data_IF_687993809132
#
_entry.id   IF_687993809132
#
_cell.length_a   1.000
_cell.length_b   1.000
_cell.length_c   1.000
_cell.angle_alpha   90.00
_cell.angle_beta   90.00
_cell.angle_gamma   90.00
#
_symmetry.space_group_name_H-M   'P 1'
#
loop_
_entity.id
_entity.type
_entity.pdbx_description
1 polymer ?
#
# COMPACT_ATOMS: atom_id res chain seq x y z
N UNK A 1 37.07 -19.75 11.44
CA UNK A 1 35.23 -21.17 11.84
C UNK A 1 34.45 -20.68 10.22
N UNK A 2 34.96 -22.21 9.67
CA UNK A 2 33.94 -21.95 8.92
C UNK A 2 32.28 -22.99 9.11
N UNK A 3 31.61 -21.94 9.52
CA UNK A 3 30.12 -22.74 9.53
C UNK A 3 29.43 -23.16 8.84
N UNK A 4 29.18 -24.66 8.83
CA UNK A 4 29.12 -25.28 7.84
C UNK A 4 27.30 -25.15 8.37
N UNK A 5 26.25 -23.93 7.28
CA UNK A 5 25.25 -24.48 7.67
C UNK A 5 24.14 -25.19 7.08
N UNK A 6 23.23 -26.37 7.18
CA UNK A 6 22.63 -27.28 7.07
C UNK A 6 22.04 -27.15 5.16
N UNK A 7 22.46 -28.14 4.58
CA UNK A 7 22.06 -28.11 3.56
C UNK A 7 20.56 -28.22 3.35
N UNK A 8 19.60 -26.99 2.93
CA UNK A 8 17.97 -27.13 2.76
C UNK A 8 18.21 -27.10 1.32
N UNK A 9 16.98 -27.91 1.13
CA UNK A 9 16.69 -28.82 -0.10
C UNK A 9 15.88 -27.16 -0.66
N UNK A 10 15.60 -26.96 -1.54
CA UNK A 10 14.73 -25.29 -1.75
C UNK A 10 13.88 -25.98 -2.82
N UNK A 11 12.77 -25.60 -2.48
CA UNK A 11 11.52 -25.73 -3.73
C UNK A 11 12.17 -25.04 -5.00
N UNK A 12 12.41 -25.49 -6.53
CA UNK A 12 13.06 -24.90 -7.35
C UNK A 12 13.10 -23.78 -8.21
N UNK A 13 11.24 -23.56 -7.78
CA UNK A 13 11.06 -22.13 -8.10
C UNK A 13 11.29 -20.81 -7.45
N UNK A 14 11.73 -21.81 -6.10
CA UNK A 14 11.56 -20.21 -5.20
C UNK A 14 13.00 -19.43 -5.49
N UNK A 15 12.89 -18.26 -6.01
CA UNK A 15 13.98 -16.97 -6.30
C UNK A 15 13.82 -16.11 -4.59
N UNK A 16 12.97 -15.61 -4.04
CA UNK A 16 13.39 -14.52 -2.95
C UNK A 16 12.44 -14.72 -2.22
N UNK A 17 12.91 -14.68 -0.92
CA UNK A 17 12.03 -14.15 0.16
C UNK A 17 12.33 -12.52 0.97
N UNK A 18 10.69 -12.45 0.82
CA UNK A 18 10.96 -10.87 2.05
C UNK A 18 10.13 -10.72 3.04
N UNK A 19 10.55 -10.01 3.87
CA UNK A 19 9.44 -9.72 5.26
C UNK A 19 8.59 -9.00 5.18
N UNK A 20 7.21 -9.50 5.68
CA UNK A 20 6.11 -8.26 6.27
C UNK A 20 6.38 -7.92 7.15
N UNK A 21 5.80 -6.46 7.02
CA UNK A 21 5.85 -5.70 8.15
C UNK A 21 4.67 -6.09 9.19
N UNK A 22 4.42 -7.52 9.41
CA UNK A 22 3.71 -8.21 10.23
C UNK A 22 3.80 -7.12 11.80
N UNK A 23 2.45 -7.18 11.90
CA UNK A 23 1.65 -6.53 13.39
C UNK A 23 2.46 -8.09 14.78
N UNK A 24 2.71 -8.96 14.39
CA UNK A 24 2.86 -10.08 15.27
C UNK A 24 4.32 -10.33 15.19
N UNK A 25 4.49 -10.02 16.07
CA UNK A 25 6.23 -10.32 16.81
C UNK A 25 7.23 -11.47 16.09
N UNK A 26 6.55 -12.44 14.99
CA UNK A 26 7.82 -13.06 14.35
C UNK A 26 7.38 -12.75 12.84
N UNK A 27 8.39 -12.28 12.11
CA UNK A 27 8.32 -11.74 10.83
C UNK A 27 8.06 -13.41 10.07
N UNK A 28 7.17 -13.19 9.38
CA UNK A 28 6.73 -13.93 8.20
C UNK A 28 7.38 -13.55 7.13
N UNK A 29 7.86 -14.66 6.30
CA UNK A 29 9.04 -14.13 5.00
C UNK A 29 7.84 -14.17 3.99
N UNK A 30 7.64 -13.76 2.61
CA UNK A 30 6.57 -14.13 1.49
C UNK A 30 7.62 -14.54 0.59
N UNK A 31 7.44 -15.99 0.33
CA UNK A 31 8.38 -16.60 -0.62
C UNK A 31 7.90 -16.45 -1.88
N UNK A 32 8.22 -15.95 -2.65
CA UNK A 32 8.81 -15.40 -4.07
C UNK A 32 8.76 -16.30 -5.17
N UNK A 33 8.66 -16.77 -6.61
CA UNK A 33 8.87 -17.02 -7.25
C UNK A 33 9.54 -16.16 -8.52
N UNK A 34 10.54 -17.09 -9.42
CA UNK A 34 10.60 -16.45 -10.69
C UNK A 34 9.72 -15.98 -11.44
N UNK A 35 8.69 -16.81 -11.40
CA UNK A 35 7.80 -16.47 -12.22
C UNK A 35 6.90 -14.90 -11.82
N UNK A 36 6.82 -15.08 -10.05
CA UNK A 36 6.02 -14.04 -9.76
C UNK A 36 6.67 -12.45 -10.01
N UNK A 37 7.78 -12.44 -9.57
CA UNK A 37 8.79 -11.15 -9.99
C UNK A 37 8.92 -10.86 -11.71
N UNK A 38 8.54 -12.21 -12.21
CA UNK A 38 8.61 -11.71 -13.68
C UNK A 38 7.29 -10.83 -14.74
N UNK A 39 5.77 -12.18 -14.18
CA UNK A 39 5.00 -11.73 -14.08
C UNK A 39 4.67 -10.00 -13.63
N UNK A 40 4.95 -9.92 -12.43
CA UNK A 40 4.93 -8.12 -11.94
C UNK A 40 5.71 -7.27 -12.66
N UNK A 41 6.92 -7.63 -13.15
CA UNK A 41 7.87 -6.52 -14.33
C UNK A 41 7.06 -6.70 -15.51
N UNK A 42 6.38 -7.44 -16.22
CA UNK A 42 5.32 -7.75 -17.24
C UNK A 42 4.39 -6.41 -17.19
N UNK A 43 3.28 -6.77 -16.10
CA UNK A 43 2.23 -6.20 -15.84
C UNK A 43 2.66 -4.38 -16.19
N UNK A 44 3.67 -4.24 -14.55
CA UNK A 44 4.05 -3.03 -14.81
C UNK A 44 4.44 -2.51 -15.82
N UNK A 45 4.89 -3.03 -16.69
CA UNK A 45 5.86 -2.49 -18.18
C UNK A 45 4.85 -1.91 -18.72
N UNK A 46 3.40 -3.17 -19.43
CA UNK A 46 2.18 -2.83 -19.74
C UNK A 46 1.33 -1.75 -19.13
N UNK A 47 1.16 -1.41 -17.71
CA UNK A 47 0.37 -0.77 -17.31
C UNK A 47 1.19 0.70 -17.13
N UNK A 48 2.23 0.86 -16.99
CA UNK A 48 2.75 1.95 -17.32
C UNK A 48 3.32 2.53 -19.16
N UNK A 49 3.28 1.57 -20.07
CA UNK A 49 3.50 1.76 -21.33
C UNK A 49 5.39 2.16 -21.15
N UNK A 50 6.16 1.04 -20.52
CA UNK A 50 7.42 1.51 -20.00
C UNK A 50 8.22 1.16 -21.55
N UNK A 51 9.15 2.12 -21.81
CA UNK A 51 10.13 1.82 -23.01
C UNK A 51 11.46 2.19 -22.53
N UNK A 52 12.08 1.73 -23.19
CA UNK A 52 14.15 1.71 -22.93
C UNK A 52 14.28 3.30 -22.89
N UNK A 53 13.62 4.77 -23.22
CA UNK A 53 14.01 5.84 -23.15
C UNK A 53 13.51 6.46 -21.70
N UNK A 54 12.80 5.58 -20.20
CA UNK A 54 11.95 5.86 -19.48
C UNK A 54 13.57 5.90 -18.55
N UNK A 55 13.46 7.06 -17.94
CA UNK A 55 14.29 7.27 -16.27
C UNK A 55 13.79 7.09 -15.30
N UNK A 56 13.35 5.90 -14.21
CA UNK A 56 12.62 6.12 -12.62
C UNK A 56 13.76 6.51 -12.05
N UNK A 57 12.98 7.30 -10.76
CA UNK A 57 13.83 7.47 -9.69
C UNK A 57 13.53 6.92 -9.04
N UNK A 58 14.55 5.68 -8.32
CA UNK A 58 14.26 4.19 -7.54
C UNK A 58 14.85 5.00 -6.59
N UNK A 59 14.09 5.45 -5.37
CA UNK A 59 14.28 5.72 -3.86
C UNK A 59 13.94 4.94 -2.89
N UNK A 60 12.66 3.76 -3.46
CA UNK A 60 12.19 2.68 -2.14
C UNK A 60 12.98 1.58 -2.53
N UNK A 61 13.61 1.06 -1.30
CA UNK A 61 14.63 0.06 -1.02
C UNK A 61 13.99 -1.32 -1.74
N UNK A 62 14.96 -2.41 -2.21
CA UNK A 62 15.06 -3.38 -2.46
C UNK A 62 14.44 -4.37 -1.92
N UNK A 63 14.18 -4.42 -0.68
CA UNK A 63 13.62 -5.35 0.08
C UNK A 63 12.30 -5.03 0.64
N UNK A 64 12.35 -3.95 -0.34
CA UNK A 64 10.04 -3.38 -0.45
C UNK A 64 10.02 -3.97 -1.79
N UNK A 65 8.50 -4.59 -1.58
CA UNK A 65 8.40 -5.22 -3.09
C UNK A 65 8.02 -3.91 -4.01
N UNK A 66 7.68 -3.01 -3.65
CA UNK A 66 7.19 -1.21 -4.59
C UNK A 66 8.63 -1.36 -4.90
N UNK A 67 9.66 -1.42 -4.21
CA UNK A 67 10.76 -0.80 -4.97
C UNK A 67 11.59 -1.68 -5.99
N UNK A 68 11.52 -3.18 -5.39
CA UNK A 68 11.76 -4.03 -6.25
C UNK A 68 11.10 -4.31 -7.63
N UNK A 69 9.46 -3.83 -7.42
CA UNK A 69 8.69 -4.06 -8.95
C UNK A 69 9.40 -2.60 -9.66
N UNK A 70 9.44 -1.99 -9.12
CA UNK A 70 10.23 -0.45 -10.15
C UNK A 70 11.18 -0.93 -10.28
N UNK A 71 12.42 -1.25 -9.91
CA UNK A 71 14.05 -2.02 -10.74
C UNK A 71 13.34 -3.00 -11.70
N UNK A 72 13.13 -4.00 -11.35
CA UNK A 72 12.23 -5.30 -12.20
C UNK A 72 12.06 -4.81 -13.22
N UNK A 73 10.69 -3.90 -13.36
CA UNK A 73 9.88 -3.29 -14.61
C UNK A 73 11.01 -2.77 -15.32
N UNK A 74 11.78 -1.70 -14.87
CA UNK A 74 12.54 -0.81 -15.68
C UNK A 74 13.91 -1.60 -16.32
N UNK A 75 14.52 -2.57 -15.64
CA UNK A 75 15.62 -3.74 -15.74
C UNK A 75 14.76 -4.31 -17.31
N UNK A 76 13.42 -4.78 -17.23
CA UNK A 76 12.79 -6.11 -18.32
C UNK A 76 12.83 -5.12 -19.63
N UNK A 77 12.50 -4.09 -18.87
CA UNK A 77 12.76 -2.79 -20.65
C UNK A 77 13.48 -2.33 -20.91
N UNK A 78 15.20 -2.22 -20.74
CA UNK A 78 15.89 -1.92 -20.93
C UNK A 78 16.69 -0.63 -20.44
N UNK A 79 15.46 0.41 -19.54
CA UNK A 79 15.31 1.45 -19.30
C UNK A 79 16.54 2.16 -18.07
N UNK A 80 16.55 3.27 -17.90
CA UNK A 80 17.19 3.81 -17.12
C UNK A 80 16.80 3.74 -15.67
N UNK A 81 17.57 3.24 -14.54
CA UNK A 81 17.41 3.57 -13.02
C UNK A 81 18.31 4.43 -12.48
N UNK A 82 17.42 5.94 -11.66
CA UNK A 82 18.36 6.55 -11.12
C UNK A 82 18.10 6.37 -9.83
N UNK A 83 19.14 5.60 -9.34
CA UNK A 83 19.45 4.88 -7.92
C UNK A 83 19.93 6.29 -7.06
N UNK A 84 19.10 6.64 -5.91
CA UNK A 84 19.26 7.33 -5.04
C UNK A 84 19.04 6.89 -3.44
N UNK A 85 20.59 6.28 -2.81
CA UNK A 85 20.37 6.21 -1.40
C UNK A 85 20.44 7.84 -0.80
N UNK A 86 19.63 8.77 -1.39
CA UNK A 86 19.92 10.13 -0.59
C UNK A 86 18.41 10.44 0.22
N UNK A 87 18.75 11.37 1.15
CA UNK A 87 17.33 11.80 1.79
C UNK A 87 16.96 12.28 0.72
N UNK A 88 15.24 12.65 0.85
CA UNK A 88 14.45 13.73 -0.10
C UNK A 88 14.66 15.10 0.03
N UNK A 89 15.46 15.31 1.19
CA UNK A 89 15.67 16.72 1.55
C UNK A 89 16.84 17.07 1.07
N UNK A 90 18.03 16.07 0.04
CA UNK A 90 19.25 15.97 -0.11
C UNK A 90 19.51 17.37 -1.62
N UNK A 91 20.11 18.22 -1.73
CA UNK A 91 20.12 18.93 -3.27
C UNK A 91 20.62 17.83 -4.28
N UNK A 92 20.91 16.86 -4.19
CA UNK A 92 21.53 15.85 -5.18
C UNK A 92 19.95 15.27 -5.60
N UNK A 93 19.60 14.90 -4.57
CA UNK A 93 17.78 14.26 -4.79
C UNK A 93 17.28 15.07 -6.37
N UNK A 94 17.16 16.22 -5.78
CA UNK A 94 16.24 16.94 -6.66
C UNK A 94 17.21 17.16 -7.81
N UNK A 95 18.49 17.44 -8.11
CA UNK A 95 19.03 17.47 -9.48
C UNK A 95 18.85 15.97 -10.30
N UNK A 96 18.85 14.82 -9.46
CA UNK A 96 18.61 13.71 -10.06
C UNK A 96 16.68 13.45 -10.61
N UNK A 97 15.99 14.06 -10.00
CA UNK A 97 14.87 13.81 -10.07
C UNK A 97 13.90 15.20 -11.70
N UNK A 98 15.08 16.14 -11.70
CA UNK A 98 15.52 16.55 -13.01
C UNK A 98 15.53 16.09 -13.81
N UNK A 99 15.88 14.95 -13.78
CA UNK A 99 16.52 14.18 -15.63
C UNK A 99 14.83 13.09 -15.51
N UNK A 100 14.38 12.99 -14.44
CA UNK A 100 13.82 11.52 -14.26
C UNK A 100 12.31 11.55 -14.85
N UNK A 101 11.78 10.44 -15.38
CA UNK A 101 10.72 10.56 -16.50
C UNK A 101 9.65 9.92 -15.43
N UNK A 102 9.88 9.47 -14.77
CA UNK A 102 8.64 9.12 -13.19
C UNK A 102 9.52 8.79 -12.15
N UNK A 103 8.56 8.84 -11.08
CA UNK A 103 8.75 8.73 -9.43
C UNK A 103 7.33 8.03 -9.00
N UNK A 104 8.19 7.09 -8.40
CA UNK A 104 7.36 6.33 -7.62
C UNK A 104 7.52 6.91 -5.85
N UNK A 105 6.81 6.90 -5.30
CA UNK A 105 6.56 7.32 -3.82
C UNK A 105 5.78 6.81 -3.04
N UNK A 106 5.66 6.49 -2.02
CA UNK A 106 4.93 6.30 -0.91
C UNK A 106 4.20 7.82 0.28
N UNK A 107 2.89 7.83 0.65
CA UNK A 107 2.65 8.47 1.33
C UNK A 107 3.20 9.91 2.07
N UNK A 108 4.50 9.25 2.52
CA UNK A 108 5.47 9.79 3.72
C UNK A 108 6.21 10.61 2.65
N UNK A 109 6.88 10.01 1.03
CA UNK A 109 7.24 10.45 0.47
C UNK A 109 6.53 11.73 -0.30
N UNK A 110 5.09 11.66 -0.29
CA UNK A 110 4.69 12.86 -1.38
C UNK A 110 4.28 14.25 0.32
N UNK A 111 4.70 13.70 1.28
CA UNK A 111 4.52 14.67 2.38
C UNK A 111 5.53 15.66 2.43
N UNK A 112 7.00 14.97 2.28
CA UNK A 112 7.73 16.08 2.25
C UNK A 112 7.83 16.37 0.90
N UNK A 113 7.64 15.85 -0.26
CA UNK A 113 7.78 16.72 -1.60
C UNK A 113 7.22 18.01 -1.47
N UNK A 114 5.77 17.39 -1.15
CA UNK A 114 4.83 19.06 -1.10
C UNK A 114 5.59 20.01 -0.04
N UNK A 115 5.97 19.36 1.31
CA UNK A 115 6.54 20.59 2.03
C UNK A 115 7.83 21.32 1.73
N UNK A 116 8.09 20.60 0.65
CA UNK A 116 9.30 21.41 -0.20
C UNK A 116 8.84 22.28 -1.74
N UNK A 117 7.77 22.14 -1.78
CA UNK A 117 7.09 22.67 -2.83
C UNK A 117 7.13 22.31 -4.25
N UNK A 118 7.54 20.90 -4.45
CA UNK A 118 7.91 20.23 -5.56
C UNK A 118 6.63 20.72 -7.25
N UNK A 119 5.47 20.91 -6.22
CA UNK A 119 4.48 21.20 -7.72
C UNK A 119 4.85 22.56 -7.96
N UNK A 120 6.01 23.55 -7.36
CA UNK A 120 6.54 24.62 -8.28
C UNK A 120 7.34 24.42 -8.59
N UNK A 121 8.35 23.33 -8.88
CA UNK A 121 9.49 23.17 -9.40
C UNK A 121 9.50 23.04 -10.91
N UNK A 122 10.10 23.52 -12.07
CA UNK A 122 10.43 22.78 -13.21
C UNK A 122 11.17 21.56 -13.61
N UNK A 123 9.81 20.39 -13.64
CA UNK A 123 10.24 19.52 -14.01
C UNK A 123 9.99 18.64 -15.48
N UNK A 124 10.64 19.28 -16.40
CA UNK A 124 10.26 18.86 -18.17
C UNK A 124 9.87 17.54 -18.51
N UNK A 125 10.88 17.04 -17.57
CA UNK A 125 10.81 14.90 -18.28
C UNK A 125 9.88 14.85 -17.14
N UNK A 126 9.50 14.93 -16.13
CA UNK A 126 8.56 14.10 -14.82
C UNK A 126 7.18 14.12 -16.06
N UNK A 127 6.85 13.17 -16.51
CA UNK A 127 5.95 12.28 -17.22
C UNK A 127 4.22 11.99 -16.42
N UNK A 128 5.00 10.86 -15.13
CA UNK A 128 4.94 9.86 -14.38
C UNK A 128 4.58 10.56 -12.91
N UNK A 129 3.65 10.37 -12.37
CA UNK A 129 4.33 10.13 -10.26
C UNK A 129 2.58 9.43 -10.03
N UNK A 130 3.89 8.35 -9.43
CA UNK A 130 2.77 6.94 -8.88
C UNK A 130 2.66 7.04 -7.75
N UNK A 131 1.66 6.78 -6.64
CA UNK A 131 1.48 6.16 -5.53
C UNK A 131 1.12 4.78 -5.41
N UNK A 132 1.87 4.35 -3.94
CA UNK A 132 1.26 3.20 -3.47
C UNK A 132 1.42 2.99 -2.08
N UNK A 133 1.65 1.82 -1.41
CA UNK A 133 1.98 1.65 0.10
C UNK A 133 1.34 1.61 0.88
N UNK A 134 0.46 3.16 0.69
CA UNK A 134 -0.50 3.54 2.08
C UNK A 134 -1.86 4.21 1.32
N UNK A 135 -2.49 4.89 2.09
CA UNK A 135 -3.89 5.76 1.55
C UNK A 135 -3.38 6.94 1.74
N UNK A 136 -3.37 7.83 0.42
CA UNK A 136 -3.05 9.17 0.77
C UNK A 136 -3.88 10.33 1.46
N UNK A 137 -4.42 11.15 2.34
CA UNK A 137 -5.33 12.00 2.57
C UNK A 137 -6.08 12.62 1.45
N UNK A 138 -6.85 12.81 1.67
CA UNK A 138 -7.70 13.69 0.64
C UNK A 138 -7.75 14.75 0.00
N UNK A 139 -6.83 15.60 0.87
CA UNK A 139 -6.29 16.80 0.52
C UNK A 139 -4.86 16.52 -0.41
N UNK A 140 -3.97 15.67 -0.20
CA UNK A 140 -2.89 14.99 -0.55
C UNK A 140 -3.35 14.73 -2.28
N UNK A 141 -4.58 14.11 -2.05
CA UNK A 141 -4.86 13.25 -3.14
C UNK A 141 -5.25 14.25 -4.50
N UNK A 142 -5.95 15.33 -3.78
CA UNK A 142 -6.61 16.60 -4.42
C UNK A 142 -5.07 17.26 -5.40
N UNK A 143 -4.26 17.96 -4.72
CA UNK A 143 -2.49 18.25 -4.85
C UNK A 143 -2.34 17.91 -5.50
N UNK A 144 -1.60 16.38 -5.90
CA UNK A 144 -1.04 15.31 -6.84
C UNK A 144 -2.16 15.83 -8.16
N UNK A 145 -3.21 15.27 -7.70
CA UNK A 145 -4.45 15.04 -9.06
C UNK A 145 -4.56 16.33 -9.87
N UNK A 146 -4.35 17.62 -9.30
CA UNK A 146 -4.18 18.61 -9.81
C UNK A 146 -3.17 18.95 -10.44
N UNK A 147 -2.07 18.86 -9.45
CA UNK A 147 -0.53 19.07 -10.41
C UNK A 147 -0.32 18.61 -11.31
N UNK A 148 -0.85 16.91 -11.33
CA UNK A 148 -0.65 16.48 -12.66
C UNK A 148 -1.65 16.42 -13.92
N UNK A 149 -2.25 17.06 -13.75
CA UNK A 149 -3.50 17.74 -14.76
C UNK A 149 -2.93 18.95 -15.38
N UNK A 150 -2.59 19.91 -14.35
CA UNK A 150 -1.81 21.57 -14.77
C UNK A 150 -0.83 21.38 -15.36
N UNK A 151 0.06 20.28 -15.21
CA UNK A 151 1.44 19.72 -15.50
C UNK A 151 1.23 19.15 -17.00
N UNK A 152 -0.15 19.01 -17.66
CA UNK A 152 -0.16 17.52 -18.43
C UNK A 152 1.03 16.58 -18.18
N UNK A 153 0.99 16.26 -16.90
CA UNK A 153 1.54 14.98 -16.05
C UNK A 153 0.19 13.71 -15.92
N UNK A 154 0.83 12.63 -15.70
CA UNK A 154 0.12 11.56 -15.33
C UNK A 154 0.45 11.21 -13.72
N UNK A 155 -0.70 11.36 -13.09
CA UNK A 155 -0.76 11.08 -11.46
C UNK A 155 -1.56 9.51 -11.50
N UNK A 156 -0.68 8.59 -10.57
CA UNK A 156 -1.38 6.96 -10.74
C UNK A 156 -1.06 6.48 -9.96
N UNK A 157 -2.49 6.12 -8.78
CA UNK A 157 -2.55 5.50 -7.45
C UNK A 157 -2.81 4.39 -7.85
N UNK A 158 -1.66 3.24 -7.25
CA UNK A 158 -1.61 2.10 -7.17
C UNK A 158 -2.04 1.43 -5.53
N UNK A 159 -2.28 0.47 -5.75
CA UNK A 159 -2.50 -0.79 -4.84
C UNK A 159 -2.06 -2.20 -4.94
N UNK A 160 -1.15 -2.70 -3.47
CA UNK A 160 -0.80 -4.21 -3.36
C UNK A 160 -0.73 -4.35 -2.41
N UNK A 161 0.40 -5.71 -2.17
CA UNK A 161 0.28 -6.31 -1.16
C UNK A 161 1.75 -6.92 -1.24
N UNK A 162 2.91 -7.29 -0.27
CA UNK A 162 4.15 -8.12 -0.20
C UNK A 162 3.39 -9.63 -1.14
N UNK A 163 2.73 -10.04 -0.57
CA UNK A 163 1.94 -11.37 -1.52
C UNK A 163 1.45 -11.22 -2.76
N UNK A 164 1.10 -10.29 -3.26
CA UNK A 164 1.21 -10.33 -5.10
C UNK A 164 2.39 -9.51 -5.72
N UNK A 165 3.41 -9.73 -4.95
CA UNK A 165 4.76 -8.75 -5.64
C UNK A 165 4.38 -7.56 -6.07
N UNK A 166 3.83 -6.44 -5.14
CA UNK A 166 3.36 -5.26 -5.15
C UNK A 166 1.99 -4.98 -5.53
N UNK A 167 2.83 -4.47 -7.18
CA UNK A 167 1.14 -3.71 -7.25
C UNK A 167 -0.21 -5.06 -7.60
N UNK A 168 -1.22 -4.95 -7.86
CA UNK A 168 -2.41 -6.00 -7.58
C UNK A 168 -3.56 -4.48 -8.63
N UNK A 169 -3.61 -3.53 -8.59
CA UNK A 169 -4.58 -2.45 -9.22
C UNK A 169 -4.27 -1.52 -9.34
N UNK A 170 -4.43 0.17 -9.84
CA UNK A 170 -4.28 1.35 -10.30
C UNK A 170 -5.34 1.60 -10.67
N UNK A 171 -5.20 2.95 -10.42
CA UNK A 171 -6.13 3.98 -10.98
C UNK A 171 -5.76 4.57 -12.28
N UNK A 172 -6.70 4.58 -13.43
CA UNK A 172 -5.77 4.92 -14.67
C UNK A 172 -6.35 6.59 -14.24
N UNK A 173 -4.97 7.21 -14.90
CA UNK A 173 -4.71 8.35 -14.47
C UNK A 173 -6.01 9.88 -14.85
N UNK A 174 -6.74 9.54 -15.63
CA UNK A 174 -7.88 10.12 -16.47
C UNK A 174 -9.02 9.81 -15.76
N UNK A 175 -9.39 9.19 -14.84
CA UNK A 175 -9.89 9.09 -13.47
C UNK A 175 -9.53 9.76 -12.08
N UNK A 176 -7.94 10.27 -12.10
CA UNK A 176 -7.60 10.52 -10.78
C UNK A 176 -8.35 12.19 -9.94
N UNK A 177 -9.04 12.67 -11.05
CA UNK A 177 -9.52 14.28 -10.64
C UNK A 177 -11.50 13.52 -10.28
N UNK A 178 -12.16 12.36 -10.43
CA UNK A 178 -13.27 12.06 -10.48
C UNK A 178 -13.50 10.56 -9.62
N UNK A 179 -12.39 10.17 -9.41
CA UNK A 179 -12.17 9.03 -8.37
C UNK A 179 -11.17 8.79 -7.07
N UNK A 180 -11.74 10.06 -6.65
CA UNK A 180 -10.76 10.33 -5.63
C UNK A 180 -10.30 9.14 -4.15
N UNK A 181 -9.76 9.13 -4.32
CA UNK A 181 -8.74 7.89 -3.07
C UNK A 181 -9.37 6.51 -3.74
N UNK A 182 -10.28 6.81 -4.97
CA UNK A 182 -10.16 4.59 -5.66
C UNK A 182 -8.60 4.06 -5.54
N UNK A 183 -8.76 3.33 -5.77
CA UNK A 183 -7.59 2.49 -6.43
C UNK A 183 -7.72 1.96 -7.27
N UNK A 184 -9.14 1.90 -7.99
CA UNK A 184 -9.29 1.70 -9.54
C UNK A 184 -9.69 0.19 -10.00
N UNK A 185 -9.10 -0.05 -10.56
CA UNK A 185 -9.13 -1.52 -11.85
C UNK A 185 -7.83 -2.11 -11.66
N UNK A 186 -8.00 -3.54 -11.56
CA UNK A 186 -6.87 -4.19 -11.69
C UNK A 186 -5.85 -4.05 -12.97
N UNK A 187 -4.83 -4.68 -12.06
CA UNK A 187 -3.44 -4.23 -13.51
C UNK A 187 -3.50 -5.10 -14.64
N UNK A 188 -2.82 -4.85 -15.65
CA UNK A 188 -2.41 -5.96 -17.03
C UNK A 188 -2.24 -7.04 -16.25
N UNK A 189 -3.11 -8.59 -16.44
CA UNK A 189 -2.41 -9.30 -16.09
C UNK A 189 -3.45 -10.30 -14.98
N UNK A 190 -3.78 -9.18 -14.13
CA UNK A 190 -4.68 -9.92 -12.81
C UNK A 190 -6.05 -9.17 -13.06
N UNK A 191 -7.08 -9.72 -12.57
CA UNK A 191 -8.51 -9.78 -12.14
C UNK A 191 -8.65 -9.61 -10.76
N UNK A 192 -9.76 -8.69 -10.42
CA UNK A 192 -10.02 -8.53 -8.94
C UNK A 192 -11.84 -8.80 -8.90
N UNK A 193 -12.03 -9.45 -7.91
CA UNK A 193 -13.66 -9.59 -7.32
C UNK A 193 -13.88 -9.17 -5.97
N UNK A 194 -15.39 -9.13 -5.81
CA UNK A 194 -15.35 -8.83 -4.17
C UNK A 194 -16.04 -10.56 -4.14
N UNK A 195 -15.66 -10.95 -2.49
CA UNK A 195 -16.36 -11.54 -2.34
C UNK A 195 -17.39 -11.12 -0.92
N UNK A 196 -18.70 -11.19 -0.57
CA UNK A 196 -19.50 -10.92 0.24
C UNK A 196 -19.49 -11.94 1.56
N UNK A 197 -20.60 -11.42 2.53
CA UNK A 197 -20.54 -12.24 3.68
C UNK A 197 -21.20 -13.33 3.72
N UNK A 198 -22.15 -13.90 2.40
CA UNK A 198 -22.49 -14.92 2.38
C UNK A 198 -21.22 -16.06 1.32
N UNK A 199 -20.69 -15.31 1.08
CA UNK A 199 -19.16 -16.35 0.28
C UNK A 199 -19.56 -16.05 -0.94
N UNK A 200 -20.21 -14.90 -1.75
CA UNK A 200 -20.66 -15.14 -3.12
C UNK A 200 -19.69 -14.05 -3.42
N UNK A 201 -18.67 -15.04 -4.70
CA UNK A 201 -18.12 -13.88 -5.41
C UNK A 201 -18.38 -12.91 -6.64
N UNK A 202 -18.44 -12.22 -6.64
CA UNK A 202 -18.96 -10.90 -7.86
C UNK A 202 -18.16 -10.02 -8.67
N UNK A 203 -17.60 -10.77 -10.08
CA UNK A 203 -16.75 -9.61 -10.73
C UNK A 203 -17.36 -8.57 -11.31
N UNK A 204 -18.20 -8.04 -11.26
CA UNK A 204 -19.37 -7.13 -12.52
C UNK A 204 -19.83 -6.29 -11.06
N UNK A 205 -20.75 -4.95 -12.05
CA UNK A 205 -21.24 -4.61 -11.11
C UNK A 205 -21.06 -3.68 -9.39
N UNK A 206 -22.02 -3.38 -9.01
CA UNK A 206 -21.41 -2.50 -7.42
C UNK A 206 -21.81 -3.91 -6.60
N UNK A 207 -20.41 -3.91 -5.74
CA UNK A 207 -20.17 -5.02 -4.60
C UNK A 207 -19.43 -4.56 -3.25
N UNK A 208 -19.74 -4.97 -2.13
CA UNK A 208 -18.90 -4.95 -1.28
C UNK A 208 -18.79 -6.16 -0.51
N UNK A 209 -17.19 -6.17 -0.50
CA UNK A 209 -16.92 -7.69 0.57
C UNK A 209 -15.57 -7.46 0.65
N UNK A 210 -15.10 -8.70 1.13
CA UNK A 210 -13.54 -9.10 0.79
C UNK A 210 -13.32 -9.00 -0.73
N UNK A 211 -12.24 -8.08 -0.99
CA UNK A 211 -11.47 -7.97 -2.43
C UNK A 211 -10.28 -9.29 -2.21
N UNK A 212 -10.85 -9.91 -3.45
CA UNK A 212 -9.95 -11.02 -3.95
C UNK A 212 -8.94 -10.63 -5.41
N UNK A 213 -8.22 -10.90 -5.29
CA UNK A 213 -7.26 -11.25 -6.44
C UNK A 213 -6.32 -12.21 -6.95
N UNK A 214 -6.39 -12.06 -8.77
CA UNK A 214 -5.76 -13.42 -9.30
C UNK A 214 -4.94 -13.08 -10.16
N UNK A 215 -3.32 -13.56 -10.21
CA UNK A 215 -2.76 -13.13 -11.17
C UNK A 215 -1.37 -14.24 -10.78
N UNK A 216 -0.71 -14.64 -11.88
CA UNK A 216 0.62 -14.96 -11.71
C UNK A 216 1.33 -14.28 -10.85
N UNK A 217 1.75 -12.70 -10.35
CA UNK A 217 2.40 -12.07 -9.53
C UNK A 217 2.02 -12.98 -8.16
N UNK A 218 0.97 -13.28 -7.77
CA UNK A 218 0.65 -13.99 -6.60
C UNK A 218 1.49 -15.13 -5.81
N UNK A 219 2.12 -14.38 -4.65
CA UNK A 219 3.16 -15.21 -4.23
C UNK A 219 2.99 -16.87 -3.99
N UNK A 220 3.90 -17.65 -3.74
CA UNK A 220 4.23 -19.01 -3.32
C UNK A 220 3.15 -19.24 -1.95
N UNK A 221 3.13 -18.30 -1.02
CA UNK A 221 2.88 -18.42 -0.13
C UNK A 221 3.83 -17.96 1.12
N UNK A 222 3.71 -18.46 2.62
CA UNK A 222 4.83 -17.94 3.47
C UNK A 222 6.00 -18.58 4.06
N UNK A 223 6.90 -18.37 4.47
CA UNK A 223 7.74 -18.73 5.28
C UNK A 223 8.09 -18.81 6.49
N UNK A 224 8.27 -19.39 7.63
CA UNK A 224 8.29 -19.24 9.11
C UNK A 224 9.48 -20.06 9.88
N UNK A 225 9.81 -20.82 9.00
CA UNK A 225 10.85 -21.76 8.90
C UNK A 225 11.78 -22.95 7.80
N UNK A 226 12.73 -23.05 8.25
CA UNK A 226 13.43 -23.71 6.88
C UNK A 226 12.53 -24.62 6.14
N UNK A 227 11.86 -25.84 6.70
CA UNK A 227 11.02 -26.52 6.02
C UNK A 227 9.93 -26.06 4.92
N UNK A 228 9.91 -24.77 5.59
CA UNK A 228 9.04 -23.94 4.88
C UNK A 228 9.41 -23.75 3.48
N UNK A 229 10.72 -23.81 2.94
CA UNK A 229 11.28 -23.09 1.90
C UNK A 229 11.28 -24.63 0.71
N UNK A 230 10.87 -25.66 1.02
CA UNK A 230 10.77 -26.49 0.43
C UNK A 230 8.90 -26.49 -0.37
N UNK A 231 8.56 -26.09 -0.16
CA UNK A 231 7.13 -26.54 -0.44
C UNK A 231 6.55 -25.61 -1.66
N UNK A 232 5.95 -26.12 -2.46
CA UNK A 232 5.38 -25.71 -3.53
C UNK A 232 4.50 -24.51 -3.60
N UNK A 233 3.92 -24.06 -4.53
CA UNK A 233 3.00 -22.94 -4.07
C UNK A 233 1.48 -23.44 -3.64
N UNK A 234 1.12 -22.64 -2.62
CA UNK A 234 0.09 -22.72 -1.65
C UNK A 234 -1.28 -21.57 -2.13
N UNK A 235 -1.11 -20.56 -2.50
CA UNK A 235 -1.71 -20.10 -3.02
C UNK A 235 -2.17 -20.19 -4.41
N UNK A 236 -1.76 -20.54 -5.32
CA UNK A 236 -2.22 -20.80 -6.75
C UNK A 236 -2.49 -20.25 -7.27
N UNK A 237 -1.96 -19.06 -7.31
CA UNK A 237 -2.10 -18.03 -7.96
C UNK A 237 -3.90 -16.93 -7.64
N UNK A 238 -4.09 -17.25 -6.44
CA UNK A 238 -5.41 -16.55 -5.63
C UNK A 238 -4.98 -16.17 -4.62
N UNK A 239 -5.41 -14.88 -3.98
CA UNK A 239 -4.87 -13.94 -3.14
C UNK A 239 -6.62 -13.35 -2.20
N UNK A 240 -6.64 -14.00 -1.19
CA UNK A 240 -7.56 -13.18 -0.52
C UNK A 240 -6.66 -12.29 0.19
N UNK A 241 -7.22 -11.10 -0.04
CA UNK A 241 -6.48 -10.01 0.50
C UNK A 241 -6.76 -9.40 1.72
N UNK A 242 -7.78 -9.96 2.52
CA UNK A 242 -8.14 -9.65 3.61
C UNK A 242 -8.14 -8.14 3.91
N UNK A 243 -8.73 -7.44 2.87
CA UNK A 243 -9.11 -5.57 2.59
C UNK A 243 -10.18 -6.33 2.01
N UNK A 244 -11.00 -5.02 3.29
CA UNK A 244 -12.65 -5.18 2.71
C UNK A 244 -12.64 -3.28 1.52
N UNK A 245 -13.14 -4.26 0.48
CA UNK A 245 -13.67 -2.96 -0.57
C UNK A 245 -14.49 -3.13 -1.47
N UNK A 246 -15.26 -2.08 -1.74
CA UNK A 246 -16.64 -1.37 -2.26
C UNK A 246 -15.88 -1.08 -3.87
N UNK A 247 -16.69 -2.01 -4.69
CA UNK A 247 -16.86 -1.92 -6.22
C UNK A 247 -17.81 -0.88 -6.28
N UNK A 248 -17.65 0.13 -7.31
CA UNK A 248 -18.66 1.05 -7.67
C UNK A 248 -19.20 0.43 -9.27
N UNK A 249 -20.29 1.57 -9.80
CA UNK A 249 -21.19 1.13 -10.88
C UNK A 249 -19.95 1.53 -12.44
N UNK A 250 -19.29 2.15 -11.81
CA UNK A 250 -18.23 2.18 -13.28
C UNK A 250 -17.03 1.01 -13.18
N UNK A 251 -17.08 0.55 -12.34
CA UNK A 251 -15.63 -1.21 -12.20
C UNK A 251 -14.71 -0.36 -10.97
N UNK A 252 -14.32 1.05 -10.77
CA UNK A 252 -13.68 1.45 -9.88
C UNK A 252 -13.58 0.89 -8.43
N UNK A 253 -12.36 0.11 -7.64
CA UNK A 253 -12.76 -0.16 -6.02
C UNK A 253 -12.15 0.23 -5.19
N UNK A 254 -12.66 0.88 -4.00
CA UNK A 254 -12.29 1.87 -3.03
C UNK A 254 -11.90 1.07 -1.59
N UNK A 255 -10.76 0.95 -1.05
CA UNK A 255 -10.60 0.02 0.14
C UNK A 255 -11.40 0.73 0.95
N UNK A 256 -12.26 0.25 1.93
CA UNK A 256 -12.92 0.72 2.75
C UNK A 256 -12.65 0.07 4.59
N UNK A 257 -11.84 -0.74 4.16
CA UNK A 257 -11.03 -1.65 5.86
C UNK A 257 -10.35 -2.61 5.71
N UNK A 258 -10.37 -3.22 6.82
CA UNK A 258 -9.86 -4.52 6.50
C UNK A 258 -10.77 -5.75 7.48
N UNK A 259 -10.50 -6.80 6.88
CA UNK A 259 -11.44 -7.96 7.68
C UNK A 259 -10.65 -8.28 9.13
N UNK A 260 -9.69 -8.41 9.73
CA UNK A 260 -9.20 -8.70 10.70
C UNK A 260 -8.55 -7.52 11.63
N UNK A 261 -9.26 -6.19 11.19
CA UNK A 261 -8.95 -5.11 11.68
C UNK A 261 -10.21 -4.37 12.13
N UNK A 262 -11.01 -5.07 13.13
CA UNK A 262 -11.67 -4.86 14.30
C UNK A 262 -11.91 -5.00 15.54
N UNK A 263 -12.55 -4.46 16.20
CA UNK A 263 -12.68 -5.26 17.73
C UNK A 263 -14.64 -5.39 17.58
N UNK A 264 -14.62 -6.43 18.40
CA UNK A 264 -16.19 -6.96 18.79
C UNK A 264 -16.53 -7.01 20.28
N UNK A 265 -16.70 -5.51 20.27
CA UNK A 265 -16.96 -4.94 22.12
C UNK A 265 -18.24 -4.89 22.19
N UNK A 266 -18.81 -5.83 22.87
CA UNK A 266 -20.61 -5.67 23.50
C UNK A 266 -21.12 -6.07 22.21
N UNK A 267 -20.93 -7.26 21.04
CA UNK A 267 -21.70 -7.02 20.15
C UNK A 267 -21.51 -6.38 18.69
N UNK A 268 -21.07 -5.57 18.91
CA UNK A 268 -20.38 -4.46 17.82
C UNK A 268 -19.23 -4.50 17.38
N UNK A 269 -19.42 -4.90 16.26
CA UNK A 269 -18.32 -4.85 15.28
C UNK A 269 -17.58 -3.41 15.36
N UNK A 270 -16.64 -3.24 15.44
CA UNK A 270 -15.88 -1.28 15.29
C UNK A 270 -14.47 -1.88 14.81
N UNK A 271 -14.44 -1.46 13.26
CA UNK A 271 -13.74 -1.34 12.22
C UNK A 271 -12.72 -0.23 12.78
N UNK A 272 -11.71 -0.76 13.25
CA UNK A 272 -10.27 0.40 13.36
C UNK A 272 -10.31 1.44 12.16
N UNK A 273 -10.06 0.81 11.48
CA UNK A 273 -9.67 1.45 9.83
C UNK A 273 -10.73 2.77 9.61
N UNK A 274 -11.79 2.29 10.03
CA UNK A 274 -12.75 3.26 9.95
C UNK A 274 -12.88 4.58 11.14
N UNK A 275 -13.03 4.35 12.53
CA UNK A 275 -12.75 4.95 13.41
C UNK A 275 -11.68 5.85 13.25
N UNK A 276 -10.31 5.37 12.53
CA UNK A 276 -9.37 6.34 12.52
C UNK A 276 -9.82 7.57 11.09
N UNK A 277 -10.29 6.85 9.87
CA UNK A 277 -10.79 7.69 9.15
C UNK A 277 -11.65 8.99 9.50
N UNK A 278 -12.95 8.26 10.20
CA UNK A 278 -13.24 9.32 11.29
C UNK A 278 -13.13 10.93 11.82
N UNK A 279 -12.06 9.84 12.55
CA UNK A 279 -11.17 11.24 13.30
C UNK A 279 -10.00 11.90 12.24
N UNK A 280 -9.36 11.52 11.31
CA UNK A 280 -8.90 11.99 10.19
C UNK A 280 -9.75 13.17 9.59
N UNK A 281 -10.60 12.58 9.32
CA UNK A 281 -11.81 13.49 8.55
C UNK A 281 -12.27 14.59 9.32
N UNK A 282 -12.52 14.73 10.51
CA UNK A 282 -13.24 15.95 11.61
C UNK A 282 -12.24 17.08 12.31
N UNK A 283 -11.42 16.18 12.50
CA UNK A 283 -10.17 16.72 13.65
C UNK A 283 -8.82 16.92 12.94
N UNK A 284 -8.54 16.57 11.21
CA UNK A 284 -7.46 16.86 10.51
C UNK A 284 -5.98 16.41 11.40
N UNK A 285 -6.03 15.30 11.64
CA UNK A 285 -4.97 14.68 12.66
C UNK A 285 -4.25 13.35 12.58
N UNK A 286 -3.52 12.99 12.53
CA UNK A 286 -3.14 11.68 12.33
C UNK A 286 -3.24 10.87 14.12
N UNK A 287 -3.51 9.93 13.53
CA UNK A 287 -4.34 8.75 14.45
C UNK A 287 -3.68 7.33 14.40
N UNK A 288 -4.16 6.74 15.38
CA UNK A 288 -4.17 5.30 15.56
C UNK A 288 -4.90 4.65 15.96
N UNK A 289 -5.60 3.05 15.82
CA UNK A 289 -6.29 2.52 16.51
C UNK A 289 -5.86 1.24 16.53
N UNK A 290 -6.04 0.88 18.46
CA UNK A 290 -5.89 -0.70 18.44
C UNK A 290 -6.48 -0.67 19.48
N UNK A 291 -6.51 -1.89 20.50
CA UNK A 291 -7.25 -2.73 21.52
C UNK A 291 -7.43 -4.36 21.23
N UNK A 292 -8.75 -4.35 21.81
CA UNK A 292 -9.09 -5.88 22.14
C UNK A 292 -10.66 -5.98 21.35
N UNK A 293 -11.25 -7.03 22.16
CA UNK A 293 -12.92 -7.13 22.18
C UNK A 293 -13.53 -6.52 23.58
N UNK A 294 -12.42 -5.76 24.55
CA UNK A 294 -13.00 -5.24 26.24
C UNK A 294 -12.70 -3.97 25.28
N UNK A 295 -11.52 -3.35 25.09
CA UNK A 295 -11.35 -1.61 24.84
C UNK A 295 -11.01 -0.94 23.79
N UNK A 296 -11.46 -0.61 23.15
CA UNK A 296 -10.96 0.00 22.04
C UNK A 296 -9.70 1.57 22.45
N UNK A 297 -8.60 1.69 21.88
CA UNK A 297 -7.28 2.53 22.23
C UNK A 297 -6.81 3.28 20.92
N UNK A 298 -7.27 4.58 21.04
CA UNK A 298 -6.82 5.49 20.06
C UNK A 298 -5.42 6.25 20.27
N UNK A 299 -4.43 6.27 19.90
CA UNK A 299 -3.36 7.23 19.79
C UNK A 299 -3.26 8.24 19.29
N UNK A 300 -3.03 9.65 19.78
CA UNK A 300 -3.27 10.71 18.95
C UNK A 300 -1.94 11.46 19.47
N UNK A 301 -1.44 12.66 18.64
CA UNK A 301 0.01 13.43 19.19
C UNK A 301 -1.13 14.70 20.16
N UNK A 302 -2.04 15.38 19.82
CA UNK A 302 -2.33 16.27 20.24
C UNK A 302 -3.34 15.64 21.15
N UNK A 303 -3.18 16.25 22.97
CA UNK A 303 -3.89 16.29 23.88
C UNK A 303 -5.14 16.83 24.41
N UNK A 304 -5.29 17.88 23.22
CA UNK A 304 -6.53 18.39 23.61
C UNK A 304 -7.85 17.73 23.37
N UNK A 305 -7.70 16.67 22.41
CA UNK A 305 -8.63 16.06 21.80
C UNK A 305 -8.93 14.50 22.96
N UNK A 306 -8.33 14.79 24.04
CA UNK A 306 -8.02 13.39 25.14
C UNK A 306 -9.94 13.27 25.62
N UNK A 307 -10.87 14.31 25.55
CA UNK A 307 -11.88 14.33 26.33
C UNK A 307 -13.25 14.37 25.16
N UNK A 308 -12.85 14.75 24.00
CA UNK A 308 -13.69 15.16 22.99
C UNK A 308 -13.96 13.93 22.23
N UNK A 309 -12.69 13.00 21.79
CA UNK A 309 -12.64 11.70 20.42
C UNK A 309 -13.61 10.88 21.72
N UNK A 310 -13.92 10.37 23.03
CA UNK A 310 -14.63 9.69 23.52
C UNK A 310 -16.12 9.60 23.02
N UNK A 311 -16.65 10.86 23.10
CA UNK A 311 -18.02 11.13 23.02
C UNK A 311 -18.12 11.44 21.17
N UNK A 312 -17.37 11.91 20.38
CA UNK A 312 -17.57 12.11 19.30
C UNK A 312 -17.31 10.66 18.45
N UNK A 313 -16.67 9.54 18.99
CA UNK A 313 -16.58 7.65 18.24
C UNK A 313 -17.70 6.85 19.21
N UNK A 314 -18.16 7.31 20.35
CA UNK A 314 -19.68 7.05 20.67
C UNK A 314 -20.73 7.59 19.92
N UNK A 315 -20.77 8.87 19.44
CA UNK A 315 -22.16 9.17 18.36
C UNK A 315 -21.88 8.81 17.24
N UNK A 316 -20.62 8.30 16.54
CA UNK A 316 -20.37 7.90 15.29
C UNK A 316 -20.53 6.13 15.27
N UNK A 317 -19.99 5.16 16.15
CA UNK A 317 -19.94 3.67 16.42
C UNK A 317 -20.73 3.51 17.31
N UNK A 318 -21.55 4.08 18.08
CA UNK A 318 -22.40 3.26 19.25
C UNK A 318 -21.87 2.66 19.99
N UNK A 319 -20.55 2.96 20.21
CA UNK A 319 -19.22 1.80 21.28
C UNK A 319 -19.09 3.27 22.31
N UNK A 320 -19.95 2.64 23.79
CA UNK A 320 -20.21 3.41 24.76
C UNK A 320 -18.45 4.10 25.32
N UNK A 321 -18.54 5.58 25.44
CA UNK A 321 -17.19 5.96 25.63
C UNK A 321 -16.58 5.66 26.46
N UNK A 322 -17.13 4.92 27.79
CA UNK A 322 -16.39 4.00 28.69
C UNK A 322 -15.27 2.90 28.42
N UNK A 323 -15.56 2.48 27.22
CA UNK A 323 -15.21 1.13 25.95
C UNK A 323 -13.60 1.92 25.31
N UNK A 324 -13.31 3.51 25.38
CA UNK A 324 -12.56 4.25 24.48
C UNK A 324 -11.32 4.81 25.71
N UNK A 325 -10.07 4.60 24.91
CA UNK A 325 -9.17 5.04 25.54
C UNK A 325 -8.49 6.06 25.05
N UNK A 326 -8.26 7.36 24.96
CA UNK A 326 -7.55 7.66 24.36
C UNK A 326 -5.96 7.85 24.61
N UNK A 327 -4.97 7.99 23.91
CA UNK A 327 -3.34 7.91 24.71
C UNK A 327 -2.78 8.88 23.93
N UNK A 328 -2.69 10.06 24.86
CA UNK A 328 -1.44 10.61 23.74
C UNK A 328 0.05 10.11 23.74
N UNK A 329 0.80 10.27 22.74
CA UNK A 329 1.90 9.90 22.28
C UNK A 329 2.47 10.76 21.60
N UNK A 330 3.94 10.64 21.75
CA UNK A 330 4.75 11.73 20.97
C UNK A 330 4.84 12.07 19.72
N UNK A 331 4.67 10.99 19.13
CA UNK A 331 4.92 10.49 17.47
C UNK A 331 4.04 9.09 17.11
N UNK A 332 3.75 8.82 15.99
CA UNK A 332 3.02 7.94 15.64
C UNK A 332 4.10 7.49 14.74
N UNK A 333 4.99 6.19 15.05
CA UNK A 333 5.70 6.06 14.60
C UNK A 333 5.51 5.00 13.33
N UNK A 334 5.84 5.24 12.46
CA UNK A 334 5.91 4.41 10.79
C UNK A 334 7.41 4.33 10.24
N UNK A 335 7.26 2.80 10.01
CA UNK A 335 8.23 2.20 8.98
C UNK A 335 8.63 3.13 7.24
N UNK A 336 9.57 2.93 6.72
CA UNK A 336 9.96 3.73 5.43
C UNK A 336 8.68 3.04 4.77
N UNK A 337 7.92 2.16 4.95
CA UNK A 337 6.47 1.35 3.67
C UNK A 337 5.24 2.31 4.26
N UNK A 338 5.09 3.35 5.59
CA UNK A 338 4.43 4.58 6.14
C UNK A 338 3.07 3.70 7.00
N UNK A 339 3.77 2.31 7.15
CA UNK A 339 3.13 1.30 7.93
C UNK A 339 3.48 1.69 9.66
N UNK A 340 2.50 1.89 10.15
CA UNK A 340 2.42 1.82 12.44
C UNK A 340 3.71 1.14 12.41
N UNK A 341 4.81 0.80 13.54
CA UNK A 341 5.28 0.11 13.77
C UNK A 341 5.49 0.57 15.63
N UNK A 342 5.42 -0.59 16.13
CA UNK A 342 5.64 -0.67 17.63
C UNK A 342 5.02 0.15 18.53
N UNK A 343 3.64 0.16 18.53
CA UNK A 343 3.01 1.30 19.62
C UNK A 343 1.82 0.09 20.63
#
# INVERSE_FOLDING_TARGET
>A
MKTSYPKVQLYEELSLLLPTSGSTGSPKLVRHSYRNIEANAENVKRLFNLTEDEKAMAILPMHYTMGLSVIASHLLTGATLLLSGRSLLDKGFWTMLKEATSFTGVPYSYDILTKMRFTRMDLPNLKIITQGGGKLTTEMWHTLAQYAHDKGKKFIATYGQSECTARMAYLPAELAMTKVCSIGIAEPGGQLSIVDNEGVETFEGEATGEMVYRGENVTLGYATCLEDLMRGDENHGVMHTGDLARRDADGCYFIVGRIKRFLKIFGLRIGLDEVENLIKSEFKIDCYCKGNDEKLIVLVTDGSLIDKLPTFIEEKTHLFHQKIKVQVVDAILRNEAGKVINQ
#
